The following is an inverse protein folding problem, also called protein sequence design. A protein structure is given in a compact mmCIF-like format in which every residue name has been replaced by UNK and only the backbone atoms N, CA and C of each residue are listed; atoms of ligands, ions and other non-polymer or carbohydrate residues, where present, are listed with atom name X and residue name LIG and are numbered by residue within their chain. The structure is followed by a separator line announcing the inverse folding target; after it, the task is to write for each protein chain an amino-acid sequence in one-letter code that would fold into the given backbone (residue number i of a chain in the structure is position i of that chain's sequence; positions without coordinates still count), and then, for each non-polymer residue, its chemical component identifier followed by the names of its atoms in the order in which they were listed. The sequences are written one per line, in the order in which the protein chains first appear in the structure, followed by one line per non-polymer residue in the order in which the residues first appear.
data_IF_637453217699
#
_entry.id   IF_637453217699
#
_cell.length_a   1.000
_cell.length_b   1.000
_cell.length_c   1.000
_cell.angle_alpha   90.00
_cell.angle_beta   90.00
_cell.angle_gamma   90.00
#
_symmetry.space_group_name_H-M   'P 1'
#
loop_
_entity.id
_entity.type
_entity.pdbx_description
1 polymer ?
#
# COMPACT_ATOMS: atom_id res chain seq x y z
N UNK A 1 7.52 28.64 -7.71
CA UNK A 1 6.89 28.54 -8.11
C UNK A 1 5.67 29.30 -8.45
N UNK A 2 4.83 29.97 -8.97
CA UNK A 2 3.72 30.93 -8.89
C UNK A 2 2.76 29.66 -8.99
N UNK A 3 1.39 29.70 -9.22
CA UNK A 3 -0.09 29.42 -9.59
C UNK A 3 -0.32 28.96 -10.58
N UNK A 4 0.18 30.09 -10.90
CA UNK A 4 -0.22 30.57 -13.00
C UNK A 4 0.67 29.08 -13.64
N UNK A 5 2.01 28.93 -12.70
CA UNK A 5 2.84 28.19 -13.29
C UNK A 5 2.44 26.67 -13.73
N UNK A 6 1.93 26.18 -12.36
CA UNK A 6 1.76 24.92 -11.80
C UNK A 6 0.43 24.54 -12.93
N UNK A 7 -0.60 25.60 -12.90
CA UNK A 7 -1.84 25.33 -13.73
C UNK A 7 -2.00 25.30 -15.52
N UNK A 8 0.04 26.19 -15.94
CA UNK A 8 0.88 25.70 -17.24
C UNK A 8 0.68 24.46 -17.58
N UNK A 9 1.33 23.50 -16.59
CA UNK A 9 1.42 22.32 -17.04
C UNK A 9 0.59 20.82 -16.83
N UNK A 10 -1.02 21.13 -15.90
CA UNK A 10 -1.81 20.48 -15.55
C UNK A 10 -3.21 21.27 -15.62
N UNK A 11 -3.51 22.48 -16.12
CA UNK A 11 -4.31 22.86 -16.76
C UNK A 11 -5.43 23.15 -15.17
N UNK A 12 -5.72 22.29 -14.63
CA UNK A 12 -6.41 22.21 -13.39
C UNK A 12 -6.12 21.34 -12.04
N UNK A 13 -6.83 21.90 -10.74
CA UNK A 13 -6.57 20.73 -9.73
C UNK A 13 -6.83 19.53 -9.87
N UNK A 14 -8.09 19.28 -10.28
CA UNK A 14 -7.99 17.86 -10.65
C UNK A 14 -7.06 16.74 -10.76
N UNK A 15 -6.75 17.38 -12.18
CA UNK A 15 -5.31 16.71 -13.21
C UNK A 15 -3.93 16.77 -12.34
N UNK A 16 -3.58 17.92 -11.24
CA UNK A 16 -2.61 17.82 -10.22
C UNK A 16 -2.57 16.95 -9.45
N UNK A 17 -3.83 16.19 -8.75
CA UNK A 17 -4.16 15.32 -7.95
C UNK A 17 -4.07 14.40 -8.08
N UNK A 18 -4.69 14.02 -9.65
CA UNK A 18 -4.53 12.66 -10.62
C UNK A 18 -3.16 12.37 -10.65
N UNK A 19 -2.19 13.22 -11.17
CA UNK A 19 -0.65 13.24 -11.89
C UNK A 19 0.03 12.91 -9.91
N UNK A 20 -0.56 13.51 -8.90
CA UNK A 20 0.21 13.34 -7.78
C UNK A 20 -0.39 11.73 -7.54
N UNK A 21 -1.15 11.09 -7.54
CA UNK A 21 -2.01 9.34 -7.86
C UNK A 21 -1.05 8.68 -8.23
N UNK A 22 -0.88 9.17 -9.66
CA UNK A 22 0.01 8.13 -10.29
C UNK A 22 1.38 8.28 -9.97
N UNK A 23 1.77 9.36 -9.65
CA UNK A 23 2.97 9.28 -9.31
C UNK A 23 3.44 8.42 -7.92
N UNK A 24 2.17 8.67 -7.34
CA UNK A 24 2.57 7.65 -5.79
C UNK A 24 2.72 6.41 -5.81
N UNK A 25 1.54 5.76 -6.89
CA UNK A 25 1.59 4.90 -7.26
C UNK A 25 2.29 4.24 -7.83
N UNK A 26 3.54 5.30 -8.75
CA UNK A 26 5.02 4.58 -9.15
C UNK A 26 6.03 4.03 -7.85
N UNK A 27 6.09 5.35 -7.62
CA UNK A 27 6.66 5.41 -6.04
C UNK A 27 5.99 4.10 -5.51
N UNK A 28 5.43 3.78 -5.25
CA UNK A 28 4.77 3.11 -4.17
C UNK A 28 5.42 1.10 -4.71
N UNK A 29 4.99 1.29 -6.17
CA UNK A 29 6.14 0.01 -7.04
C UNK A 29 6.96 0.13 -7.32
N UNK A 30 7.77 0.95 -7.21
CA UNK A 30 9.52 0.98 -6.80
C UNK A 30 10.17 0.51 -5.86
N UNK A 31 9.33 1.17 -4.32
CA UNK A 31 9.97 0.82 -3.15
C UNK A 31 8.94 -0.15 -2.61
N UNK A 32 7.90 -0.39 -2.58
CA UNK A 32 7.24 -1.63 -1.95
C UNK A 32 7.34 -3.02 -2.84
N UNK A 33 6.85 -2.73 -4.24
CA UNK A 33 6.50 -4.12 -4.98
C UNK A 33 7.55 -4.70 -5.49
N UNK A 34 8.24 -3.62 -6.61
CA UNK A 34 9.47 -4.29 -7.22
C UNK A 34 10.92 -5.06 -6.36
N UNK A 35 10.86 -4.45 -5.33
CA UNK A 35 11.92 -5.12 -4.40
C UNK A 35 11.28 -6.34 -4.31
N UNK A 36 10.39 -6.77 -3.86
CA UNK A 36 9.88 -8.48 -3.17
C UNK A 36 9.84 -9.46 -4.90
N UNK A 37 9.36 -8.81 -6.56
CA UNK A 37 9.40 -9.47 -7.43
C UNK A 37 10.39 -10.67 -7.57
N UNK A 38 11.81 -10.66 -7.49
CA UNK A 38 12.89 -11.14 -7.09
C UNK A 38 12.98 -12.49 -6.09
N UNK A 39 11.78 -12.38 -4.93
CA UNK A 39 11.31 -13.61 -4.52
C UNK A 39 10.08 -14.62 -5.61
N UNK A 40 10.31 -15.28 -5.06
CA UNK A 40 9.52 -16.32 -5.95
C UNK A 40 8.15 -16.30 -5.39
N UNK A 41 7.31 -16.47 -6.59
CA UNK A 41 5.60 -16.04 -6.22
C UNK A 41 4.87 -16.85 -4.99
N UNK A 42 4.18 -17.00 -4.31
CA UNK A 42 3.61 -16.95 -3.31
C UNK A 42 4.17 -16.71 -1.77
N UNK A 43 4.61 -17.78 -0.55
CA UNK A 43 4.93 -17.54 0.41
C UNK A 43 5.88 -16.34 0.92
N UNK A 44 6.97 -16.74 -0.41
CA UNK A 44 8.03 -16.25 -0.34
C UNK A 44 8.26 -14.12 -0.78
N UNK A 45 7.49 -14.56 -1.56
CA UNK A 45 6.93 -12.71 -1.71
C UNK A 45 6.15 -12.46 -1.46
N UNK A 46 5.26 -12.73 -0.57
CA UNK A 46 4.72 -12.24 0.59
C UNK A 46 5.25 -11.44 1.86
N UNK A 47 5.95 -12.23 1.97
CA UNK A 47 6.89 -11.81 3.23
C UNK A 47 7.91 -10.79 2.99
N UNK A 48 8.38 -10.63 1.45
CA UNK A 48 9.20 -9.82 0.91
C UNK A 48 8.75 -8.61 1.27
N UNK A 49 7.01 -8.87 0.58
CA UNK A 49 5.90 -7.64 0.47
C UNK A 49 6.06 -6.93 1.49
N UNK A 50 5.80 -7.84 2.61
CA UNK A 50 5.67 -7.27 3.96
C UNK A 50 6.81 -6.16 4.43
N UNK A 51 8.37 -6.97 4.16
CA UNK A 51 9.29 -6.29 4.60
C UNK A 51 9.67 -4.85 4.09
N UNK A 52 9.25 -5.04 2.46
CA UNK A 52 9.44 -4.32 1.52
C UNK A 52 8.39 -2.94 2.21
N UNK A 53 7.23 -2.97 2.93
CA UNK A 53 6.50 -2.25 3.01
C UNK A 53 6.74 -1.40 4.29
N UNK A 54 7.17 -2.59 5.41
CA UNK A 54 8.16 -1.76 6.79
C UNK A 54 9.11 -0.78 6.05
N UNK A 55 10.30 -1.46 5.48
CA UNK A 55 11.36 -0.62 5.51
C UNK A 55 10.87 1.14 3.96
N UNK A 56 9.51 1.08 3.79
CA UNK A 56 9.04 1.86 2.91
C UNK A 56 8.41 3.02 4.44
N UNK A 57 7.90 2.55 4.97
CA UNK A 57 7.03 3.07 6.62
C UNK A 57 8.22 4.01 7.09
N UNK A 58 9.19 3.21 7.24
CA UNK A 58 10.49 3.66 8.10
C UNK A 58 11.33 4.90 7.32
N UNK A 59 11.13 4.24 6.21
CA UNK A 59 12.24 5.44 5.29
C UNK A 59 11.43 6.75 5.13
N UNK A 60 10.34 6.93 4.97
CA UNK A 60 9.37 8.25 5.68
C UNK A 60 8.95 8.74 4.38
N UNK A 61 9.25 7.69 3.37
CA UNK A 61 8.73 7.91 1.91
C UNK A 61 7.91 9.26 1.36
N UNK A 62 7.03 8.81 2.31
CA UNK A 62 5.79 9.92 2.39
C UNK A 62 5.51 10.37 3.92
N UNK A 63 5.80 11.85 4.20
CA UNK A 63 5.60 11.93 5.72
C UNK A 63 4.56 12.05 5.97
N UNK A 64 3.09 11.71 5.49
CA UNK A 64 1.74 11.43 6.43
C UNK A 64 1.83 9.64 6.50
N UNK A 65 2.83 8.70 6.17
CA UNK A 65 3.07 7.00 5.81
C UNK A 65 2.16 6.86 4.76
N UNK A 66 1.89 5.53 4.73
CA UNK A 66 1.22 4.98 3.40
C UNK A 66 0.59 5.42 2.68
N UNK A 67 0.51 5.85 1.70
CA UNK A 67 -0.23 6.96 0.56
C UNK A 67 -1.30 6.06 0.10
N UNK A 68 -1.17 5.16 0.05
CA UNK A 68 -2.50 3.93 -0.54
C UNK A 68 -3.38 3.68 1.12
N UNK A 69 -2.74 3.51 2.24
CA UNK A 69 -3.94 3.87 3.33
C UNK A 69 -4.64 5.37 3.88
N UNK A 70 -3.77 6.06 3.61
CA UNK A 70 -4.28 7.51 3.60
C UNK A 70 -5.34 7.91 2.81
N UNK A 71 -5.16 7.77 1.36
CA UNK A 71 -5.56 8.15 0.43
C UNK A 71 -7.23 7.62 0.66
N UNK A 72 -7.30 6.07 0.81
CA UNK A 72 -8.32 5.20 0.83
C UNK A 72 -9.72 6.03 2.00
N UNK A 73 -8.75 6.64 2.83
CA UNK A 73 -9.65 7.04 3.89
C UNK A 73 -10.76 8.57 3.59
N UNK A 74 -9.53 9.19 2.93
CA UNK A 74 -9.65 10.72 2.77
C UNK A 74 -11.17 10.37 1.35
N UNK A 75 -10.52 9.42 0.35
CA UNK A 75 -11.45 9.32 -0.85
C UNK A 75 -12.20 8.71 -1.40
N UNK A 76 -12.18 7.39 -0.17
CA UNK A 76 -13.00 6.10 -0.49
C UNK A 76 -14.60 6.22 -0.85
N UNK A 77 -15.10 7.41 -0.10
CA UNK A 77 -16.45 7.75 0.74
C UNK A 77 -16.83 8.45 -0.94
N UNK A 78 -15.97 9.51 -1.57
CA UNK A 78 -15.93 10.64 -2.37
C UNK A 78 -16.11 10.03 -4.21
N UNK A 79 -17.22 10.36 -4.92
CA UNK A 79 -17.33 10.20 -6.44
C UNK A 79 -16.27 11.24 -7.09
N UNK A 80 -16.19 10.65 -8.34
CA UNK A 80 -15.12 11.64 -9.51
C UNK A 80 -13.87 11.05 -9.80
N UNK A 81 -13.24 10.83 -10.50
CA UNK A 81 -11.80 10.48 -11.55
C UNK A 81 -11.08 10.41 -10.20
N UNK A 82 -10.24 11.67 -9.44
CA UNK A 82 -9.31 11.05 -8.25
C UNK A 82 -9.83 9.81 -7.29
N UNK A 83 -10.97 9.94 -6.74
CA UNK A 83 -11.41 8.93 -6.11
C UNK A 83 -11.80 8.00 -6.77
N UNK A 84 -11.44 7.18 -8.30
CA UNK A 84 -11.35 6.20 -8.79
C UNK A 84 -10.37 5.98 -9.03
N UNK A 85 -9.20 6.56 -9.09
CA UNK A 85 -7.95 6.62 -9.04
C UNK A 85 -7.43 5.66 -8.04
N UNK A 86 -7.51 6.78 -6.60
CA UNK A 86 -7.41 6.31 -5.07
C UNK A 86 -7.99 4.74 -5.17
N UNK A 87 -9.29 4.35 -5.19
CA UNK A 87 -10.61 3.12 -5.34
C UNK A 87 -9.33 2.01 -6.48
N UNK A 88 -8.54 1.96 -7.56
CA UNK A 88 -8.19 1.62 -8.70
C UNK A 88 -6.53 0.78 -7.90
N UNK A 89 -5.66 1.87 -7.01
CA UNK A 89 -4.57 1.88 -6.51
C UNK A 89 -5.10 0.61 -5.20
N UNK A 90 -6.26 0.94 -4.48
CA UNK A 90 -6.64 0.04 -3.41
C UNK A 90 -6.91 -1.18 -3.71
N UNK A 91 -7.52 -1.48 -4.98
CA UNK A 91 -7.91 -2.67 -6.00
C UNK A 91 -6.48 -3.54 -6.16
N UNK A 92 -5.58 -2.11 -6.76
CA UNK A 92 -4.40 -3.30 -7.28
C UNK A 92 -3.36 -4.17 -6.64
N UNK A 93 -3.60 -3.01 -5.07
CA UNK A 93 -2.92 -3.99 -4.04
C UNK A 93 -3.58 -4.62 -3.37
N UNK A 94 -4.51 -4.74 -3.30
CA UNK A 94 -5.59 -6.05 -2.76
C UNK A 94 -5.44 -7.32 -3.90
N UNK A 95 -5.59 -7.05 -5.18
CA UNK A 95 -5.79 -8.12 -5.79
C UNK A 95 -4.48 -8.59 -6.07
N UNK A 96 -3.18 -7.83 -5.92
CA UNK A 96 -2.04 -8.65 -5.69
C UNK A 96 -1.64 -9.42 -4.84
N UNK A 97 -2.48 -8.96 -3.10
CA UNK A 97 -1.93 -10.28 -2.38
C UNK A 97 -2.65 -11.20 -2.01
N UNK A 98 -4.00 -11.11 -2.55
CA UNK A 98 -4.93 -12.25 -3.19
C UNK A 98 -4.26 -13.22 -3.91
N UNK A 99 -3.79 -12.64 -5.14
CA UNK A 99 -3.01 -13.60 -6.17
C UNK A 99 -1.52 -14.38 -5.37
N UNK A 100 -1.16 -13.84 -4.58
CA UNK A 100 0.14 -14.09 -4.40
C UNK A 100 0.14 -15.22 -3.04
N UNK A 101 -1.54 -14.83 -2.42
CA UNK A 101 -1.91 -16.14 -1.42
C UNK A 101 -2.53 -17.36 -2.14
N UNK A 102 -3.31 -17.10 -3.11
CA UNK A 102 -3.52 -18.05 -4.08
C UNK A 102 -2.35 -18.88 -4.61
N UNK A 103 -1.67 -18.43 -4.94
CA UNK A 103 0.10 -18.66 -5.10
C UNK A 103 0.68 -19.83 -4.49
N UNK A 104 -0.18 -19.25 -3.41
CA UNK A 104 0.64 -19.93 -1.81
C UNK A 104 -0.07 -21.26 -1.07
N UNK A 105 -1.56 -21.45 -1.95
CA UNK A 105 -2.44 -22.60 -1.65
C UNK A 105 -2.94 -22.14 -0.43
N UNK A 106 -3.40 -20.65 -0.40
CA UNK A 106 -4.39 -20.11 1.19
C UNK A 106 -5.85 -20.90 0.30
N UNK A 107 -6.59 -21.86 1.07
CA UNK A 107 -8.15 -22.12 0.73
C UNK A 107 -9.35 -20.61 0.66
N UNK A 108 -8.68 -19.47 1.12
CA UNK A 108 -9.30 -18.76 0.96
C UNK A 108 -8.60 -17.10 0.83
N UNK A 109 -8.14 -17.08 -0.41
CA UNK A 109 -7.11 -15.86 -0.49
C UNK A 109 -7.44 -14.61 -0.19
N UNK A 110 -8.95 -14.11 -0.47
CA UNK A 110 -9.65 -13.16 -0.10
C UNK A 110 -9.78 -12.91 1.12
N UNK A 111 -9.46 -13.26 2.49
CA UNK A 111 -9.79 -13.69 4.01
C UNK A 111 -8.12 -13.30 4.29
N UNK A 112 -7.20 -13.85 3.50
CA UNK A 112 -6.49 -13.83 4.25
C UNK A 112 -5.34 -12.59 3.59
N UNK A 113 -6.08 -12.36 2.47
CA UNK A 113 -5.27 -10.52 2.17
C UNK A 113 -5.73 -9.27 2.72
N UNK A 114 -7.64 -10.15 3.26
CA UNK A 114 -8.23 -8.40 4.01
C UNK A 114 -7.34 -8.68 5.24
N UNK A 115 -7.13 -9.90 6.20
CA UNK A 115 -6.54 -9.58 7.58
C UNK A 115 -4.82 -9.02 7.51
N UNK A 116 -4.27 -9.63 6.30
CA UNK A 116 -2.87 -8.58 6.07
C UNK A 116 -3.00 -7.55 5.91
N UNK A 117 -3.88 -7.12 5.11
CA UNK A 117 -4.10 -5.83 4.76
C UNK A 117 -4.65 -4.64 6.11
N UNK A 118 -5.46 -5.74 6.80
CA UNK A 118 -6.06 -4.86 7.93
C UNK A 118 -5.29 -4.39 8.93
N UNK A 119 -3.87 -5.72 8.98
CA UNK A 119 -2.83 -5.12 9.78
C UNK A 119 -1.87 -4.40 9.54
N UNK A 120 -1.74 -3.95 8.27
CA UNK A 120 -0.93 -2.73 7.62
C UNK A 120 -1.47 -1.90 8.03
N UNK A 121 -2.81 -1.74 7.84
CA UNK A 121 -3.55 -0.37 7.87
C UNK A 121 -3.39 -0.12 9.46
N UNK A 122 -3.84 -0.75 10.18
CA UNK A 122 -3.69 -0.64 11.49
C UNK A 122 -2.28 -0.03 12.14
N UNK A 123 -1.39 -0.88 11.38
CA UNK A 123 -0.23 -0.81 11.50
C UNK A 123 0.15 1.20 11.39
N UNK A 124 0.05 1.28 10.02
CA UNK A 124 0.20 2.66 9.71
C UNK A 124 -0.23 3.66 10.68
N UNK A 125 -1.69 3.76 10.88
CA UNK A 125 -2.40 4.67 11.74
C UNK A 125 -1.96 4.64 13.11
N UNK A 126 -0.94 3.61 13.24
CA UNK A 126 -0.92 3.94 15.29
C UNK A 126 0.37 4.88 15.16
N UNK A 127 1.50 4.35 14.05
CA UNK A 127 2.42 5.20 13.17
C UNK A 127 2.49 6.45 13.20
N UNK A 128 1.51 7.05 12.59
CA UNK A 128 1.08 8.34 12.56
C UNK A 128 0.27 8.75 14.03
N UNK A 129 -0.63 8.28 14.25
CA UNK A 129 -0.91 8.74 15.83
C UNK A 129 -0.03 9.21 16.80
N UNK A 130 0.99 8.06 16.98
CA UNK A 130 1.61 8.08 18.60
C UNK A 130 3.29 8.02 17.81
N UNK A 131 3.53 8.46 16.61
CA UNK A 131 5.81 8.34 16.14
C UNK A 131 6.29 7.76 16.39
N UNK A 132 5.41 6.17 16.83
CA UNK A 132 6.69 5.17 17.14
C UNK A 132 6.58 4.26 16.56
N UNK A 133 7.54 3.13 16.02
CA UNK A 133 7.26 2.20 15.16
C UNK A 133 7.04 0.99 15.87
N UNK A 134 6.57 0.98 17.39
CA UNK A 134 5.44 -0.36 17.71
C UNK A 134 4.22 -0.93 17.06
N UNK A 135 3.84 0.20 16.77
CA UNK A 135 2.59 0.05 15.71
C UNK A 135 2.73 -0.87 14.25
N UNK A 136 3.69 -0.60 13.94
CA UNK A 136 4.26 -1.71 12.28
C UNK A 136 5.09 -2.65 12.76
N UNK A 137 5.77 -2.80 13.88
CA UNK A 137 6.50 -4.04 14.59
C UNK A 137 5.37 -4.91 14.38
N UNK A 138 4.25 -4.66 15.51
CA UNK A 138 3.28 -5.42 15.27
C UNK A 138 2.58 -5.69 14.62
N UNK A 139 1.94 -4.81 13.63
CA UNK A 139 1.41 -5.12 11.86
C UNK A 139 1.91 -6.24 11.34
N UNK A 140 3.94 -6.06 11.18
CA UNK A 140 4.30 -7.07 10.50
C UNK A 140 4.32 -8.63 10.64
N UNK A 141 4.91 -8.36 12.32
CA UNK A 141 4.36 -9.38 13.01
C UNK A 141 3.22 -10.58 12.77
N UNK A 142 2.03 -9.83 12.70
CA UNK A 142 0.58 -10.00 12.89
C UNK A 142 0.48 -11.19 11.20
N UNK A 143 0.82 -9.80 10.27
CA UNK A 143 0.76 -10.20 8.88
C UNK A 143 1.77 -11.07 8.33
N UNK A 144 3.31 -11.52 8.61
CA UNK A 144 3.89 -12.30 8.88
C UNK A 144 3.52 -14.23 9.62
N UNK A 145 2.85 -13.99 10.68
CA UNK A 145 2.09 -15.32 10.72
C UNK A 145 0.28 -15.66 9.94
N UNK A 146 0.23 -15.17 9.48
CA UNK A 146 -1.11 -15.10 8.41
C UNK A 146 -0.25 -15.97 6.88
N UNK A 147 0.82 -15.53 6.64
CA UNK A 147 2.17 -15.98 5.14
C UNK A 147 2.73 -17.18 5.92
N UNK A 148 3.28 -17.10 7.12
CA UNK A 148 3.60 -18.44 7.93
C UNK A 148 2.79 -19.91 7.80
N UNK A 149 1.73 -19.45 7.58
CA UNK A 149 0.82 -20.85 7.37
C UNK A 149 0.61 -21.78 6.00
N UNK A 150 1.42 -20.80 5.21
CA UNK A 150 1.78 -21.45 3.56
C UNK A 150 3.09 -21.24 3.31
N UNK A 151 4.49 -21.74 4.40
CA UNK A 151 5.54 -22.11 4.53
C UNK A 151 5.61 -23.62 4.23
N UNK A 152 6.02 -24.42 2.99
CA UNK A 152 6.31 -25.56 3.14
C UNK A 152 7.60 -25.52 3.37
#
# INVERSE_FOLDING_TARGET
MSKSGILTVFGNREAIQLAAVAEARQVYIDVVIRPALSCPPGAARLDALLDSWLAYLRAEVFPGGCFVSATSVEFGHRTGPVADAVRNLKKEWLDLLENEFSVAGSPDPAEDAFRVDAYLCAGNTRRELFGTDAGLERARTLAGRVVENYRT
#
